data_IF_139971789803
#
_entry.id   IF_139971789803
#
_cell.length_a   1.000
_cell.length_b   1.000
_cell.length_c   1.000
_cell.angle_alpha   90.00
_cell.angle_beta   90.00
_cell.angle_gamma   90.00
#
_symmetry.space_group_name_H-M   'P 1'
#
loop_
_entity.id
_entity.type
_entity.pdbx_description
1 polymer ?
#
# COMPACT_ATOMS: atom_id res chain seq x y z
N UNK A 1 2.50 -0.42 -5.40
CA UNK A 1 3.44 -0.87 -6.66
C UNK A 1 4.84 0.01 -6.08
N UNK A 2 5.85 -0.44 -6.97
CA UNK A 2 7.31 0.23 -6.68
C UNK A 2 7.12 1.62 -6.62
N UNK A 3 6.05 2.54 -7.93
CA UNK A 3 5.98 3.36 -7.92
C UNK A 3 5.12 4.34 -6.72
N UNK A 4 4.26 3.85 -5.77
CA UNK A 4 3.89 4.11 -4.86
C UNK A 4 5.16 4.40 -3.61
N UNK A 5 5.70 3.22 -3.13
CA UNK A 5 6.78 2.93 -2.55
C UNK A 5 7.95 3.59 -2.08
N UNK A 6 8.59 3.28 -3.15
CA UNK A 6 9.84 4.42 -3.92
C UNK A 6 10.03 5.88 -3.10
N UNK A 7 9.01 6.84 -3.55
CA UNK A 7 8.84 8.24 -2.89
C UNK A 7 8.40 8.16 -1.78
N UNK A 8 8.21 7.72 -1.10
CA UNK A 8 7.62 7.30 0.09
C UNK A 8 9.32 7.10 1.10
N UNK A 9 9.76 5.76 0.59
CA UNK A 9 10.68 5.65 1.35
C UNK A 9 12.31 6.36 1.09
N UNK A 10 12.22 7.24 0.08
CA UNK A 10 12.84 8.71 0.08
C UNK A 10 12.67 9.93 0.31
N UNK A 11 11.64 10.03 1.16
CA UNK A 11 11.23 10.97 2.13
C UNK A 11 10.93 12.17 0.86
N UNK A 12 9.78 11.78 -0.29
CA UNK A 12 9.06 12.30 -1.63
C UNK A 12 7.71 12.11 -1.19
N UNK A 13 6.88 13.38 -1.33
CA UNK A 13 5.69 13.26 -1.13
C UNK A 13 5.28 12.64 -2.84
N UNK A 14 4.60 11.35 -3.20
CA UNK A 14 4.20 10.80 -4.00
C UNK A 14 2.45 11.45 -4.61
N UNK A 15 2.75 11.82 -5.81
CA UNK A 15 1.50 12.86 -6.49
C UNK A 15 0.66 11.01 -7.31
N UNK A 16 -0.56 10.30 -6.54
CA UNK A 16 -0.65 8.91 -7.25
C UNK A 16 -1.73 9.08 -7.56
N UNK A 17 -2.22 8.47 -8.63
CA UNK A 17 -3.24 7.94 -9.73
C UNK A 17 -2.94 6.53 -9.67
N UNK A 18 -4.12 5.69 -9.06
CA UNK A 18 -3.49 4.20 -9.36
C UNK A 18 -4.88 3.31 -8.84
N UNK A 19 -4.79 2.77 -7.76
CA UNK A 19 -5.77 1.94 -7.22
C UNK A 19 -6.73 2.21 -6.42
N UNK A 20 -8.25 2.30 -6.41
CA UNK A 20 -8.66 2.93 -5.80
C UNK A 20 -8.67 2.88 -3.91
N UNK A 21 -8.04 1.64 -3.68
CA UNK A 21 -7.68 0.97 -2.97
C UNK A 21 -6.32 1.58 -1.76
N UNK A 22 -5.72 2.67 -2.77
CA UNK A 22 -4.49 2.84 -2.07
C UNK A 22 -4.04 3.50 -1.29
N UNK A 23 -5.58 4.35 -0.44
CA UNK A 23 -5.44 5.08 0.63
C UNK A 23 -5.47 3.55 1.52
N UNK A 24 -5.76 2.65 1.72
CA UNK A 24 -5.18 1.26 2.81
C UNK A 24 -3.80 1.01 2.71
N UNK A 25 -3.15 1.43 1.90
CA UNK A 25 -1.45 1.44 2.16
C UNK A 25 -0.55 2.59 2.65
N UNK A 26 -1.23 3.79 2.46
CA UNK A 26 -0.57 4.97 3.08
C UNK A 26 -0.06 4.97 4.18
N UNK A 27 0.87 5.38 4.96
CA UNK A 27 1.11 5.31 5.82
C UNK A 27 0.45 6.37 7.16
N UNK A 28 -0.30 7.51 6.52
CA UNK A 28 -0.83 8.32 7.45
C UNK A 28 -1.80 8.89 5.82
N UNK A 29 -3.13 9.62 6.21
CA UNK A 29 -3.94 10.31 5.61
C UNK A 29 -3.14 11.27 4.81
N UNK A 30 -1.91 12.13 5.34
CA UNK A 30 -1.09 13.04 5.35
C UNK A 30 0.35 12.67 4.53
N UNK A 31 0.55 11.86 3.76
CA UNK A 31 2.13 10.73 3.39
C UNK A 31 1.97 10.49 1.67
N UNK A 32 0.60 11.15 1.17
CA UNK A 32 0.62 11.20 -0.38
C UNK A 32 -0.82 12.01 -0.91
N UNK A 33 -0.20 12.81 -2.02
CA UNK A 33 -1.47 13.65 -2.98
C UNK A 33 -1.79 12.84 -3.92
N UNK A 34 -3.58 12.27 -3.38
CA UNK A 34 -4.21 11.30 -4.52
C UNK A 34 -4.75 12.52 -5.69
N UNK A 35 -4.82 12.11 -6.83
CA UNK A 35 -5.55 12.63 -7.78
C UNK A 35 -6.78 12.69 -7.85
N UNK A 36 -7.15 11.71 -7.04
CA UNK A 36 -8.90 11.24 -7.25
C UNK A 36 -9.43 12.13 -6.16
N UNK A 37 -8.39 12.71 -5.26
CA UNK A 37 -9.40 13.86 -4.38
C UNK A 37 -9.65 15.25 -5.13
N UNK A 38 -9.11 15.84 -6.32
CA UNK A 38 -9.28 16.46 -6.83
C UNK A 38 -10.20 16.68 -8.19
N UNK A 39 -10.98 17.37 -8.18
CA UNK A 39 -12.31 16.93 -9.42
C UNK A 39 -12.04 17.61 -10.69
N UNK A 40 -10.93 17.91 -10.79
CA UNK A 40 -10.40 18.38 -12.17
C UNK A 40 -8.91 18.98 -11.97
N UNK A 41 -7.51 18.44 -12.81
CA UNK A 41 -6.31 18.91 -12.95
C UNK A 41 -5.58 19.90 -12.81
N UNK A 42 -6.67 21.19 -13.22
CA UNK A 42 -6.04 22.58 -12.56
C UNK A 42 -6.12 22.55 -10.80
N UNK A 43 -7.19 22.03 -10.33
CA UNK A 43 -7.21 22.14 -8.44
C UNK A 43 -5.96 21.60 -8.33
N UNK A 44 -5.71 20.80 -8.53
CA UNK A 44 -4.48 19.86 -8.51
C UNK A 44 -3.19 20.25 -9.00
N UNK A 45 -2.87 21.41 -9.80
CA UNK A 45 -1.99 22.13 -10.01
C UNK A 45 -1.88 23.21 -9.14
N UNK A 46 -3.16 23.65 -9.14
CA UNK A 46 -3.00 25.33 -7.76
C UNK A 46 -3.19 24.31 -6.20
N UNK A 47 -3.32 23.47 -6.30
CA UNK A 47 -2.49 22.67 -4.59
C UNK A 47 -1.30 22.53 -4.25
N UNK A 48 -0.82 21.70 -5.57
CA UNK A 48 0.71 21.87 -5.87
C UNK A 48 1.73 22.84 -5.79
N UNK A 49 0.99 23.70 -6.42
CA UNK A 49 1.68 25.52 -5.89
C UNK A 49 1.58 25.80 -4.84
N UNK A 50 0.33 25.92 -4.31
CA UNK A 50 0.23 26.37 -3.21
C UNK A 50 1.34 25.47 -1.75
N UNK A 51 1.26 23.92 -1.89
CA UNK A 51 2.19 23.37 -1.16
C UNK A 51 3.72 23.62 -1.52
N UNK A 52 4.46 24.24 -2.58
CA UNK A 52 5.15 24.57 -3.08
C UNK A 52 5.92 25.82 -2.20
N UNK A 53 4.85 26.62 -2.12
CA UNK A 53 5.21 27.89 -1.20
C UNK A 53 5.30 28.22 -0.22
N UNK A 54 4.69 26.96 0.71
CA UNK A 54 4.92 26.61 2.39
C UNK A 54 5.30 25.38 2.45
N UNK A 55 7.06 25.83 2.74
CA UNK A 55 7.74 24.19 3.69
C UNK A 55 6.80 23.54 4.90
N UNK A 56 6.34 24.59 5.16
CA UNK A 56 6.18 23.77 6.94
C UNK A 56 4.94 22.85 6.51
N UNK A 57 3.95 23.66 5.91
CA UNK A 57 2.47 22.56 4.86
C UNK A 57 3.05 21.57 4.36
N UNK A 58 4.06 21.42 3.63
CA UNK A 58 4.92 20.53 2.73
C UNK A 58 5.39 19.55 3.88
N UNK A 59 6.46 20.08 4.92
CA UNK A 59 6.89 19.24 5.95
C UNK A 59 5.62 18.20 6.68
N UNK A 60 4.79 19.06 6.55
CA UNK A 60 3.52 18.23 7.32
C UNK A 60 2.97 16.67 6.75
N UNK A 61 3.19 16.29 5.42
CA UNK A 61 3.69 14.87 4.72
C UNK A 61 4.69 14.16 5.21
N UNK A 62 5.32 14.70 5.46
CA UNK A 62 6.69 13.83 6.18
C UNK A 62 7.02 13.23 7.61
N UNK A 63 5.79 14.43 8.29
CA UNK A 63 5.77 14.07 9.94
C UNK A 63 5.77 12.51 10.17
N UNK A 64 5.13 11.16 9.46
CA UNK A 64 4.89 10.37 9.55
C UNK A 64 6.41 9.62 9.76
N UNK A 65 6.97 9.96 9.01
CA UNK A 65 8.34 9.43 8.52
C UNK A 65 9.45 9.69 9.56
N UNK A 66 9.34 11.15 10.26
CA UNK A 66 10.70 11.73 10.84
C UNK A 66 10.19 11.54 12.18
N UNK A 67 9.00 11.37 13.04
CA UNK A 67 8.56 11.09 14.13
C UNK A 67 7.95 9.24 14.18
N UNK A 68 8.46 8.77 13.16
CA UNK A 68 8.20 6.82 13.13
C UNK A 68 7.18 6.79 13.51
N UNK A 69 5.48 7.46 13.43
CA UNK A 69 4.47 7.61 13.76
C UNK A 69 3.59 6.80 12.70
N UNK A 70 3.19 5.79 12.35
CA UNK A 70 2.47 5.10 11.11
C UNK A 70 1.41 5.00 11.73
N UNK A 71 -0.09 6.13 11.23
CA UNK A 71 -1.67 5.84 11.96
C UNK A 71 -2.49 5.19 11.26
N UNK A 72 -2.15 4.39 10.32
CA UNK A 72 -2.63 3.58 9.16
C UNK A 72 -2.30 2.25 10.24
N UNK A 73 -3.89 1.62 10.74
CA UNK A 73 -3.60 0.26 11.64
C UNK A 73 -4.14 -0.62 11.12
N UNK A 74 -4.40 -0.58 9.24
CA UNK A 74 -4.96 -1.85 8.54
C UNK A 74 -3.21 -1.96 8.24
N UNK A 75 -2.51 -1.36 7.56
CA UNK A 75 -0.93 -0.94 6.87
C UNK A 75 -0.70 -1.89 8.10
N UNK A 76 -0.32 -1.53 9.61
CA UNK A 76 0.35 -2.28 10.61
C UNK A 76 -0.05 -3.68 10.51
N UNK A 77 -1.36 -3.70 10.91
CA UNK A 77 -2.06 -4.88 11.22
C UNK A 77 -1.38 -6.04 9.59
N UNK A 78 -1.37 -6.06 8.50
CA UNK A 78 -1.07 -6.54 7.51
C UNK A 78 0.51 -6.44 7.36
N UNK A 79 0.84 -5.55 7.68
CA UNK A 79 2.77 -5.97 8.03
C UNK A 79 3.16 -6.94 9.46
N UNK A 80 2.47 -7.16 10.37
CA UNK A 80 2.50 -7.90 11.32
C UNK A 80 2.01 -9.13 11.21
N UNK A 81 1.11 -9.22 10.45
CA UNK A 81 0.50 -10.56 10.44
C UNK A 81 0.83 -11.32 8.96
N UNK A 82 1.45 -11.06 8.15
CA UNK A 82 2.58 -11.90 6.95
C UNK A 82 3.00 -12.47 7.49
N UNK A 83 3.49 -13.60 6.77
CA UNK A 83 4.00 -14.74 7.07
C UNK A 83 5.08 -14.94 6.25
N UNK A 84 5.27 -14.05 5.13
CA UNK A 84 6.73 -13.63 4.62
C UNK A 84 7.39 -12.43 4.60
N UNK A 85 9.03 -12.42 4.79
CA UNK A 85 9.58 -10.86 4.99
C UNK A 85 10.00 -11.06 3.33
N UNK A 86 10.80 -9.30 3.84
CA UNK A 86 11.73 -8.56 2.49
C UNK A 86 13.04 -8.46 2.96
N UNK A 87 13.98 -9.05 2.20
CA UNK A 87 15.21 -8.86 2.90
C UNK A 87 15.25 -10.01 4.02
N UNK A 88 14.67 -10.95 4.79
CA UNK A 88 14.77 -11.72 5.98
C UNK A 88 15.02 -12.90 5.71
N UNK A 89 16.21 -12.89 5.48
CA UNK A 89 16.47 -14.56 5.65
C UNK A 89 16.11 -15.60 6.68
N UNK A 90 15.24 -15.66 7.57
CA UNK A 90 14.13 -16.43 8.53
C UNK A 90 13.05 -16.35 7.89
N UNK A 91 12.88 -15.74 6.99
CA UNK A 91 11.08 -15.88 6.74
C UNK A 91 10.96 -16.23 5.16
N UNK A 92 10.32 -17.01 5.30
CA UNK A 92 9.68 -17.53 3.66
C UNK A 92 10.05 -15.91 2.77
N UNK A 93 10.19 -15.79 1.60
CA UNK A 93 10.31 -15.03 0.52
C UNK A 93 8.88 -14.81 0.12
N UNK A 94 8.82 -13.85 -0.36
CA UNK A 94 6.83 -13.44 -1.20
C UNK A 94 7.08 -14.59 -2.63
N UNK A 95 7.74 -14.77 -2.93
CA UNK A 95 7.43 -15.43 -3.79
C UNK A 95 7.20 -16.93 -3.45
N UNK A 96 7.77 -17.59 -2.77
CA UNK A 96 7.43 -18.81 -1.90
C UNK A 96 5.95 -18.90 -1.22
N UNK A 97 5.81 -17.88 -0.34
CA UNK A 97 4.36 -17.45 0.34
C UNK A 97 3.14 -17.47 -0.85
N UNK A 98 3.32 -16.96 -1.74
CA UNK A 98 2.49 -16.64 -3.00
C UNK A 98 2.66 -18.39 -3.66
N UNK A 99 3.71 -18.71 -4.01
CA UNK A 99 3.39 -20.08 -4.63
C UNK A 99 2.70 -21.41 -3.70
N UNK A 100 3.03 -21.05 -1.90
CA UNK A 100 1.81 -21.68 -0.66
C UNK A 100 0.76 -21.51 -0.98
N UNK A 101 0.32 -20.18 -1.04
CA UNK A 101 -0.91 -19.57 -1.39
C UNK A 101 -1.59 -20.60 -1.99
N UNK A 102 -0.93 -20.22 -3.41
CA UNK A 102 -1.67 -20.84 -4.76
C UNK A 102 -2.03 -22.59 -4.68
N UNK A 103 -1.00 -23.34 -4.37
CA UNK A 103 -0.59 -24.13 -4.41
C UNK A 103 -2.15 -24.75 -3.15
N UNK A 104 -2.22 -24.36 -2.39
CA UNK A 104 -3.00 -24.44 -1.07
C UNK A 104 -4.79 -24.34 -1.80
N UNK A 105 -5.12 -23.23 -2.55
CA UNK A 105 -5.88 -22.82 -2.96
C UNK A 105 -6.23 -23.79 -3.90
N UNK A 106 -5.69 -24.52 -4.91
CA UNK A 106 -5.79 -25.25 -6.00
C UNK A 106 -5.98 -26.78 -5.21
N UNK A 107 -5.32 -27.15 -4.77
CA UNK A 107 -5.53 -28.29 -3.66
C UNK A 107 -6.77 -28.30 -3.06
N UNK A 108 -7.35 -27.49 -2.38
CA UNK A 108 -8.50 -27.25 -1.64
C UNK A 108 -9.65 -26.98 -2.84
N UNK A 109 -9.67 -26.45 -3.75
CA UNK A 109 -10.44 -26.52 -4.87
C UNK A 109 -10.67 -27.74 -5.66
N UNK A 110 -9.66 -28.54 -5.95
CA UNK A 110 -9.76 -29.78 -6.37
C UNK A 110 -10.98 -31.15 -5.01
N UNK A 111 -10.26 -30.64 -4.01
CA UNK A 111 -11.14 -31.37 -2.32
C UNK A 111 -12.56 -30.75 -2.76
N UNK A 112 -12.99 -30.20 -3.03
CA UNK A 112 -14.52 -29.41 -2.81
C UNK A 112 -14.85 -29.87 -4.24
N UNK A 113 -14.49 -29.79 -5.05
CA UNK A 113 -15.29 -30.44 -6.78
C UNK A 113 -15.44 -31.74 -6.47
N UNK A 114 -14.15 -32.32 -5.36
CA UNK A 114 -14.95 -34.36 -5.38
C UNK A 114 -15.48 -34.40 -4.02
N UNK A 115 -15.96 -33.48 -3.72
CA UNK A 115 -17.27 -33.03 -2.66
C UNK A 115 -18.81 -32.75 -3.18
N UNK A 116 -18.61 -32.14 -4.40
CA UNK A 116 -19.70 -31.62 -5.65
C UNK A 116 -19.89 -30.03 -4.67
N UNK A 117 -18.92 -29.85 -3.99
CA UNK A 117 -18.74 -28.15 -3.55
C UNK A 117 -18.48 -27.38 -4.62
N UNK A 118 -18.88 -26.33 -5.12
CA UNK A 118 -18.49 -25.00 -6.03
C UNK A 118 -16.50 -24.42 -5.77
N UNK A 119 -16.09 -24.35 -6.49
CA UNK A 119 -14.31 -23.55 -6.05
C UNK A 119 -14.59 -22.27 -5.51
N UNK A 120 -13.64 -22.28 -4.92
CA UNK A 120 -13.38 -20.97 -4.01
C UNK A 120 -12.68 -20.00 -5.02
N UNK A 121 -13.36 -18.88 -4.78
CA UNK A 121 -12.54 -17.33 -6.16
C UNK A 121 -11.92 -17.08 -5.27
N UNK A 122 -10.76 -16.07 -5.55
CA UNK A 122 -9.62 -15.44 -5.11
C UNK A 122 -9.95 -13.75 -4.60
#
# INVERSE_FOLDING_TARGET
TEKLWEPLKRGVVPVDYGAPTVQDWLPSNKSAILITDFPHPKDLAQYIKGLDADDKEYVTYLEWKLKGDISNRQLLAVIKERTWGVQDIMKDNYIDAFECMVCTRVWENIRRRAKGMPPRRW
#
